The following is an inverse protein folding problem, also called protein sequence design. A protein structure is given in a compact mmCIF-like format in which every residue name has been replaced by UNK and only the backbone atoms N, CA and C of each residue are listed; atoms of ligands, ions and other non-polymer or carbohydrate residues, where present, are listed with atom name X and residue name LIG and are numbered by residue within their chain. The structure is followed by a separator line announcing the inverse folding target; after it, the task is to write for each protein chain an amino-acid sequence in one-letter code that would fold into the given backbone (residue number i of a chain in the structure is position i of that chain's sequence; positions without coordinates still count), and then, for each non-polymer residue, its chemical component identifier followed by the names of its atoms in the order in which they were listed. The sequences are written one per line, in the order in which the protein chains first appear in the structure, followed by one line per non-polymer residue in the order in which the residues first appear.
data_IF_321926321554
#
_entry.id   IF_321926321554
#
_cell.length_a   1.000
_cell.length_b   1.000
_cell.length_c   1.000
_cell.angle_alpha   90.00
_cell.angle_beta   90.00
_cell.angle_gamma   90.00
#
_symmetry.space_group_name_H-M   'P 1'
#
loop_
_entity.id
_entity.type
_entity.pdbx_description
1 polymer ?
#
# COMPACT_ATOMS: atom_id res chain seq x y z
N UNK A 1 -8.59 7.50 -5.89
CA UNK A 1 -7.55 8.46 -5.03
C UNK A 1 -7.45 8.28 -3.90
N UNK A 2 -8.12 8.57 -2.82
CA UNK A 2 -7.65 8.02 -1.64
C UNK A 2 -7.13 6.53 -0.46
N UNK A 3 -6.80 5.44 -1.49
CA UNK A 3 -6.12 4.35 -1.22
C UNK A 3 -4.91 4.58 -1.31
N UNK A 4 -4.74 5.54 -2.73
CA UNK A 4 -3.14 5.26 -2.79
C UNK A 4 -2.37 5.72 -1.82
N UNK A 5 -2.98 7.08 -1.38
CA UNK A 5 -2.20 8.10 -0.51
C UNK A 5 -2.43 7.36 0.71
N UNK A 6 -3.14 6.14 0.96
CA UNK A 6 -2.65 5.64 2.31
C UNK A 6 -1.93 4.64 2.32
N UNK A 7 -1.97 3.85 1.28
CA UNK A 7 -0.93 2.86 1.13
C UNK A 7 0.44 3.67 1.23
N UNK A 8 0.61 4.92 0.28
CA UNK A 8 2.20 5.81 0.49
C UNK A 8 1.98 5.98 1.77
N UNK A 9 1.44 6.51 2.81
CA UNK A 9 1.40 6.87 3.96
C UNK A 9 2.24 5.87 4.75
N UNK A 10 1.57 4.48 4.87
CA UNK A 10 1.62 3.01 5.29
C UNK A 10 2.81 2.75 5.17
N UNK A 11 3.97 2.47 3.41
CA UNK A 11 4.60 2.65 3.15
C UNK A 11 6.03 3.25 3.66
N UNK A 12 5.64 4.60 3.47
CA UNK A 12 6.80 5.42 4.12
C UNK A 12 6.64 5.36 5.77
N UNK A 13 5.49 4.80 6.68
CA UNK A 13 6.19 4.62 8.42
C UNK A 13 6.63 3.30 8.35
N UNK A 14 6.55 2.16 7.45
CA UNK A 14 7.03 0.73 7.63
C UNK A 14 8.63 1.65 7.03
N UNK A 15 9.04 1.87 6.04
CA UNK A 15 10.10 2.10 5.18
C UNK A 15 11.51 3.08 5.66
N UNK A 16 10.78 3.94 6.94
CA UNK A 16 11.35 4.98 7.30
C UNK A 16 11.27 6.41 6.56
N UNK A 17 10.94 7.56 6.90
CA UNK A 17 10.86 8.77 6.54
C UNK A 17 11.41 8.97 4.67
N UNK A 18 12.05 8.18 4.56
CA UNK A 18 12.68 8.68 2.97
C UNK A 18 11.92 7.19 2.11
N UNK A 19 11.29 6.66 2.65
CA UNK A 19 10.34 5.34 1.33
C UNK A 19 9.67 6.31 0.22
N UNK A 20 10.45 6.84 -0.72
CA UNK A 20 9.05 7.22 -2.03
C UNK A 20 8.81 5.82 -2.72
N UNK A 21 7.63 6.27 -2.77
CA UNK A 21 6.86 4.88 -3.65
C UNK A 21 6.84 6.08 -5.08
N UNK A 22 7.47 5.05 -5.88
CA UNK A 22 8.13 5.15 -7.49
C UNK A 22 6.54 4.59 -8.45
N UNK A 23 6.47 3.70 -7.86
CA UNK A 23 5.53 3.17 -8.68
C UNK A 23 4.38 2.06 -8.44
N UNK A 24 3.26 1.70 -8.90
CA UNK A 24 2.51 0.20 -8.59
C UNK A 24 2.45 -0.09 -9.64
N UNK A 25 3.22 -1.15 -10.08
CA UNK A 25 3.41 -2.60 -10.86
C UNK A 25 1.50 -3.05 -11.18
N UNK A 26 0.94 -3.21 -9.90
CA UNK A 26 -0.45 -3.89 -9.83
C UNK A 26 -1.05 -3.45 -8.89
N UNK A 27 -2.46 -3.06 -9.12
CA UNK A 27 -3.43 -2.63 -8.10
C UNK A 27 -4.74 -3.42 -8.73
N UNK A 28 -5.28 -4.26 -7.49
CA UNK A 28 -6.12 -4.94 -7.42
C UNK A 28 -7.45 -3.90 -6.75
N UNK A 29 -8.66 -3.90 -6.99
CA UNK A 29 -9.72 -3.30 -6.15
C UNK A 29 -11.05 -4.08 -6.48
N UNK A 30 -11.45 -4.92 -5.22
CA UNK A 30 -12.14 -5.90 -5.49
C UNK A 30 -13.81 -5.20 -4.86
N UNK A 31 -13.46 -4.79 -3.62
CA UNK A 31 -14.37 -3.92 -3.54
C UNK A 31 -14.51 -2.37 -3.30
N UNK A 32 -15.51 -1.51 -3.17
CA UNK A 32 -15.80 0.13 -3.08
C UNK A 32 -15.42 0.49 -1.50
N UNK A 33 -14.47 1.22 -1.04
CA UNK A 33 -14.48 1.66 -0.27
C UNK A 33 -15.41 2.96 0.34
N UNK A 34 -15.85 3.17 1.51
CA UNK A 34 -16.81 4.47 1.47
C UNK A 34 -16.06 5.10 2.39
N UNK A 35 -16.74 6.22 2.74
CA UNK A 35 -16.68 7.21 3.45
C UNK A 35 -16.77 6.71 5.05
N UNK A 36 -15.85 6.81 5.71
CA UNK A 36 -16.05 6.16 7.08
C UNK A 36 -15.70 4.78 7.60
N UNK A 37 -15.56 4.07 6.25
CA UNK A 37 -15.21 2.80 6.59
C UNK A 37 -13.71 2.93 6.84
N UNK A 38 -13.42 1.95 7.86
CA UNK A 38 -11.76 1.75 8.67
C UNK A 38 -11.14 0.55 7.80
N UNK A 39 -9.66 1.27 7.49
CA UNK A 39 -9.28 0.56 6.66
C UNK A 39 -8.24 -0.65 7.09
N UNK A 40 -7.59 -1.05 7.52
CA UNK A 40 -6.58 -2.47 8.03
C UNK A 40 -5.75 -2.51 6.90
N UNK A 41 -4.77 -2.18 6.74
CA UNK A 41 -3.45 -1.81 5.66
C UNK A 41 -2.45 -2.57 6.34
N UNK A 42 -2.24 -3.70 5.64
CA UNK A 42 -0.64 -4.76 5.72
C UNK A 42 -0.02 -4.34 4.96
N UNK A 43 1.35 -4.39 5.12
CA UNK A 43 2.48 -4.07 3.99
C UNK A 43 3.29 -4.63 4.29
N UNK A 44 3.63 -5.76 3.16
CA UNK A 44 5.26 -6.78 3.60
C UNK A 44 6.15 -5.57 3.80
N UNK A 45 7.38 -6.25 4.16
CA UNK A 45 9.11 -5.93 3.72
C UNK A 45 9.16 -6.16 1.74
N UNK A 46 9.91 -5.19 1.49
CA UNK A 46 10.55 -5.00 0.11
C UNK A 46 11.21 -6.48 -0.17
N UNK A 47 10.71 -7.12 -1.57
CA UNK A 47 11.75 -8.28 -1.75
C UNK A 47 13.06 -7.95 -2.38
N UNK A 48 13.91 -8.74 -2.99
CA UNK A 48 15.29 -8.37 -3.87
C UNK A 48 15.25 -7.09 -4.87
N UNK A 49 14.26 -7.36 -5.25
CA UNK A 49 13.79 -6.06 -6.65
C UNK A 49 13.07 -5.01 -5.52
N UNK A 50 13.11 -4.62 -4.62
CA UNK A 50 12.13 -3.43 -4.20
C UNK A 50 11.13 -3.70 -4.27
N UNK A 51 10.43 -4.99 -4.17
CA UNK A 51 8.72 -4.71 -4.50
C UNK A 51 8.21 -5.08 -3.09
N UNK A 52 6.89 -3.89 -2.81
CA UNK A 52 6.56 -4.63 -1.36
C UNK A 52 4.73 -4.84 -1.77
N UNK A 53 4.37 -5.93 -1.44
CA UNK A 53 3.21 -6.47 -1.51
C UNK A 53 2.44 -5.55 -0.37
N UNK A 54 1.03 -5.29 -0.39
CA UNK A 54 0.01 -4.39 0.21
C UNK A 54 -1.04 -4.92 0.28
N UNK A 55 -1.81 -5.21 1.25
CA UNK A 55 -3.07 -5.48 1.29
C UNK A 55 -4.32 -4.51 2.04
N UNK A 56 -5.57 -4.07 1.86
CA UNK A 56 -6.18 -3.36 2.46
C UNK A 56 -7.78 -3.94 2.88
N UNK A 57 -7.93 -4.00 4.14
CA UNK A 57 -9.37 -4.92 4.13
C UNK A 57 -10.13 -3.59 4.97
N UNK A 58 -11.43 -3.91 4.97
CA UNK A 58 -12.15 -3.28 5.67
C UNK A 58 -13.25 -4.55 6.15
N UNK A 59 -12.87 -4.45 7.59
CA UNK A 59 -12.90 -5.66 8.89
C UNK A 59 -12.66 -6.85 8.32
N UNK A 60 -13.38 -7.71 7.68
CA UNK A 60 -12.54 -9.02 7.42
C UNK A 60 -12.99 -9.04 5.87
N UNK A 61 -12.92 -8.59 4.99
CA UNK A 61 -13.16 -7.80 3.63
C UNK A 61 -11.86 -7.57 3.21
N UNK A 62 -11.40 -7.98 2.18
CA UNK A 62 -9.81 -7.84 1.36
C UNK A 62 -10.85 -7.00 0.37
N UNK A 63 -10.31 -5.78 0.51
CA UNK A 63 -11.27 -4.47 -0.19
C UNK A 63 -9.64 -4.14 -1.69
N UNK A 64 -8.49 -3.83 -1.63
CA UNK A 64 -7.29 -3.66 -2.37
C UNK A 64 -6.09 -4.98 -1.71
N UNK A 65 -5.78 -5.16 -3.11
CA UNK A 65 -4.32 -5.80 -2.90
C UNK A 65 -3.59 -5.25 -3.95
N UNK A 66 -2.49 -5.39 -4.15
CA UNK A 66 -1.02 -4.51 -5.15
C UNK A 66 -0.14 -4.66 -4.86
N UNK A 67 1.16 -4.31 -5.49
CA UNK A 67 2.12 -4.63 -5.87
C UNK A 67 3.15 -2.54 -5.81
N UNK A 68 3.83 -2.45 -4.76
CA UNK A 68 4.78 -1.09 -4.67
C UNK A 68 6.32 -1.17 -5.05
N UNK A 69 6.83 -0.53 -6.03
CA UNK A 69 7.95 0.17 -6.00
C UNK A 69 8.74 0.86 -4.84
N UNK A 70 9.04 0.71 -3.79
CA UNK A 70 10.07 1.69 -3.37
C UNK A 70 10.93 2.43 -4.11
N UNK A 71 11.24 3.52 -3.91
CA UNK A 71 12.65 4.27 -4.41
C UNK A 71 13.40 4.19 -2.81
N UNK A 72 14.74 4.57 -3.00
CA UNK A 72 15.51 5.27 -2.03
C UNK A 72 15.89 6.32 -2.69
N UNK A 73 15.72 7.56 -2.26
CA UNK A 73 16.29 8.55 -2.25
C UNK A 73 17.43 9.10 -2.39
N UNK A 74 18.79 8.15 -3.13
CA UNK A 74 20.19 8.22 -3.07
C UNK A 74 20.99 10.02 -3.04
#
# INVERSE_FOLDING_TARGET
MAHLVIVRHALRAMGGASATLRALPSVRFREVVRPGDVLDVSVRPPDAEGRSRFDVRIGDTLAVTGVAHGGDDG
#
